data_IF_982140672722
#
_entry.id   IF_982140672722
#
_cell.length_a   1.000
_cell.length_b   1.000
_cell.length_c   1.000
_cell.angle_alpha   90.00
_cell.angle_beta   90.00
_cell.angle_gamma   90.00
#
_symmetry.space_group_name_H-M   'P 1'
#
loop_
_entity.id
_entity.type
_entity.pdbx_description
1 polymer ?
#
# COMPACT_ATOMS: atom_id res chain seq x y z
N UNK A 1 10.04 -3.29 -14.59
CA UNK A 1 9.08 -2.51 -13.03
C UNK A 1 9.24 -0.85 -13.25
N UNK A 2 8.36 -0.51 -13.12
CA UNK A 2 8.09 0.81 -13.46
C UNK A 2 8.21 1.39 -11.77
N UNK A 3 8.90 2.93 -12.00
CA UNK A 3 9.49 3.36 -10.82
C UNK A 3 8.30 4.29 -10.71
N UNK A 4 7.93 4.44 -9.80
CA UNK A 4 6.54 5.91 -9.54
C UNK A 4 6.98 7.25 -9.54
N UNK A 5 8.43 7.72 -9.90
CA UNK A 5 8.43 8.75 -9.87
C UNK A 5 8.77 9.69 -8.91
N UNK A 6 8.43 9.30 -7.87
CA UNK A 6 8.47 9.50 -6.72
C UNK A 6 9.62 9.33 -5.64
N UNK A 7 10.26 10.03 -5.03
CA UNK A 7 11.47 9.93 -3.76
C UNK A 7 10.74 9.39 -2.43
N UNK A 8 11.17 8.28 -2.13
CA UNK A 8 10.46 7.37 -1.18
C UNK A 8 11.58 8.07 0.27
N UNK A 9 10.67 8.19 0.91
CA UNK A 9 11.09 8.76 2.38
C UNK A 9 10.78 7.99 3.31
N UNK A 10 11.27 7.06 4.06
CA UNK A 10 10.35 5.90 4.71
C UNK A 10 9.91 6.50 5.47
N UNK A 11 10.33 7.51 6.66
CA UNK A 11 9.11 8.81 7.14
C UNK A 11 8.11 9.29 6.98
N UNK A 12 7.83 9.32 6.03
CA UNK A 12 6.71 9.67 5.46
C UNK A 12 5.72 8.58 5.32
N UNK A 13 6.05 7.83 5.33
CA UNK A 13 5.17 6.20 4.21
C UNK A 13 4.82 5.48 5.38
N UNK A 14 3.64 5.11 5.49
CA UNK A 14 3.70 3.60 6.16
C UNK A 14 2.31 3.03 5.35
N UNK A 15 3.29 1.45 5.52
CA UNK A 15 2.76 0.52 4.86
C UNK A 15 0.91 -0.25 6.19
N UNK A 16 0.39 0.15 5.64
CA UNK A 16 -0.77 -1.12 6.29
C UNK A 16 -1.14 -2.11 5.33
N UNK A 17 -1.34 -3.37 5.84
CA UNK A 17 -1.74 -4.67 5.90
C UNK A 17 -3.08 -4.73 6.27
N UNK A 18 -4.43 -4.70 5.87
CA UNK A 18 -5.37 -5.84 5.67
C UNK A 18 -5.10 -6.76 5.52
N UNK A 19 -5.55 -8.12 6.23
CA UNK A 19 -5.94 -9.51 6.31
C UNK A 19 -7.00 -10.02 6.66
N UNK A 20 -7.87 -11.08 5.77
CA UNK A 20 -8.28 -11.87 6.39
C UNK A 20 -8.40 -13.28 5.66
N UNK A 21 -9.32 -14.07 6.08
CA UNK A 21 -9.34 -15.71 5.56
C UNK A 21 -9.15 -15.20 4.30
N UNK A 22 -9.84 -14.32 3.44
CA UNK A 22 -10.34 -14.87 2.05
C UNK A 22 -9.51 -13.71 1.45
N UNK A 23 -9.29 -12.64 2.06
CA UNK A 23 -8.11 -11.92 1.08
C UNK A 23 -7.16 -11.49 1.99
N UNK A 24 -6.20 -10.53 1.07
CA UNK A 24 -5.09 -9.00 1.74
C UNK A 24 -5.13 -8.40 1.05
N UNK A 25 -5.01 -7.35 1.51
CA UNK A 25 -4.29 -5.94 1.12
C UNK A 25 -3.30 -5.30 2.05
N UNK A 26 -2.53 -4.35 0.62
CA UNK A 26 -1.45 -3.89 1.66
C UNK A 26 -1.63 -2.56 0.83
N UNK A 27 -1.49 -1.80 1.28
CA UNK A 27 -1.28 0.07 0.66
C UNK A 27 -0.38 0.63 1.52
N UNK A 28 0.50 1.07 0.72
CA UNK A 28 0.74 2.47 1.60
C UNK A 28 0.33 3.96 1.49
N UNK A 29 0.44 4.46 2.82
CA UNK A 29 -0.16 5.66 3.01
C UNK A 29 0.35 6.74 3.30
N UNK A 30 0.39 7.81 2.62
CA UNK A 30 1.65 9.30 2.98
C UNK A 30 1.14 9.81 4.28
N UNK A 31 1.95 9.95 5.25
CA UNK A 31 1.17 10.98 6.30
C UNK A 31 1.42 12.01 6.11
N UNK A 32 -0.10 12.70 6.74
CA UNK A 32 -1.08 13.77 6.34
C UNK A 32 -1.85 13.73 5.52
N UNK A 33 -2.05 12.47 4.56
CA UNK A 33 -2.40 12.65 3.51
C UNK A 33 -2.38 13.21 2.63
N UNK A 34 -1.11 13.83 2.20
CA UNK A 34 -0.41 14.70 1.15
C UNK A 34 -0.63 13.93 -0.26
N UNK A 35 -0.43 13.18 -0.45
CA UNK A 35 -0.08 11.81 -1.59
C UNK A 35 -1.03 10.94 -1.26
N UNK A 36 -1.50 10.47 -3.00
CA UNK A 36 -2.59 9.60 -3.20
C UNK A 36 -1.68 7.93 -2.57
N UNK A 37 -2.85 7.39 -2.08
CA UNK A 37 -2.26 5.91 -1.61
C UNK A 37 -2.00 5.32 -2.79
N UNK A 38 -1.09 4.49 -2.66
CA UNK A 38 -0.59 3.18 -3.39
C UNK A 38 -0.14 1.41 -3.09
N UNK A 39 -1.53 1.05 -3.83
CA UNK A 39 -1.67 0.11 -3.96
C UNK A 39 -0.12 -0.72 -3.79
N UNK A 40 0.00 -1.94 -2.96
CA UNK A 40 1.64 -2.59 -2.82
C UNK A 40 1.16 -4.02 -3.34
N UNK A 41 -0.24 -4.41 -2.42
CA UNK A 41 -0.58 -6.39 -2.75
C UNK A 41 -1.90 -6.39 -2.84
N UNK A 42 -2.62 -6.93 -3.30
CA UNK A 42 -3.67 -7.28 -2.95
C UNK A 42 -3.90 -8.87 -3.42
N UNK A 43 -4.53 -9.55 -3.24
CA UNK A 43 -5.39 -10.99 -3.17
C UNK A 43 -6.70 -11.10 -2.25
N UNK A 44 -7.10 -12.20 -3.34
CA UNK A 44 -8.79 -12.46 -2.84
C UNK A 44 -8.45 -14.38 -3.10
N UNK A 45 -8.64 -14.60 -1.49
CA UNK A 45 -9.19 -16.29 -1.77
C UNK A 45 -10.41 -16.72 -2.67
N UNK A 46 -10.70 -17.28 -3.78
CA UNK A 46 -12.01 -18.15 -3.73
C UNK A 46 -11.64 -19.25 -2.81
N UNK A 47 -13.74 -18.96 -2.54
CA UNK A 47 -14.15 -20.13 -1.80
C UNK A 47 -14.68 -21.21 -2.80
#
# INVERSE_FOLDING_TARGET
MKEIGVTYDQKEWRLFIDSSKLSLKAVMLHNGNVKASVPVAHCVGRI
#
